data_IF_886838552115
#
_entry.id   IF_886838552115
#
_cell.length_a   1.000
_cell.length_b   1.000
_cell.length_c   1.000
_cell.angle_alpha   90.00
_cell.angle_beta   90.00
_cell.angle_gamma   90.00
#
_symmetry.space_group_name_H-M   'P 1'
#
loop_
_entity.id
_entity.type
_entity.pdbx_description
1 polymer ?
#
# COMPACT_ATOMS: atom_id res chain seq x y z
N UNK A 1 -14.66 14.59 -3.19
CA UNK A 1 -13.23 15.11 -3.26
C UNK A 1 -12.71 15.54 -2.16
N UNK A 2 -12.19 14.03 -1.86
CA UNK A 2 -10.96 14.10 -0.53
C UNK A 2 -9.68 14.44 -1.05
N UNK A 3 -9.33 13.96 -2.20
CA UNK A 3 -8.08 14.65 -2.74
C UNK A 3 -8.10 16.10 -2.96
N UNK A 4 -8.88 16.64 -4.08
CA UNK A 4 -8.72 18.17 -3.89
C UNK A 4 -8.71 18.69 -2.51
N UNK A 5 -9.67 18.53 -1.53
CA UNK A 5 -9.70 19.13 -0.16
C UNK A 5 -7.91 19.29 0.35
N UNK A 6 -7.00 18.21 -0.14
CA UNK A 6 -6.26 17.50 0.58
C UNK A 6 -4.94 18.82 -0.20
N UNK A 7 -5.21 18.57 -1.26
CA UNK A 7 -3.75 19.17 -2.52
C UNK A 7 -4.59 20.99 -3.14
N UNK A 8 -5.94 21.30 -3.07
CA UNK A 8 -6.50 22.24 -3.55
C UNK A 8 -6.41 22.34 -5.11
N UNK A 9 -6.46 21.31 -5.51
CA UNK A 9 -6.62 20.80 -7.31
C UNK A 9 -7.60 19.66 -7.57
N UNK A 10 -8.02 19.54 -8.26
CA UNK A 10 -9.10 18.28 -9.15
C UNK A 10 -7.42 17.06 -9.65
N UNK A 11 -7.77 15.99 -9.38
CA UNK A 11 -7.05 15.05 -9.83
C UNK A 11 -7.03 14.81 -11.17
N UNK A 12 -5.40 14.63 -11.65
CA UNK A 12 -5.25 14.17 -12.98
C UNK A 12 -3.76 14.13 -12.80
N UNK A 13 -3.18 13.18 -13.66
CA UNK A 13 -1.63 12.63 -13.91
C UNK A 13 -0.42 13.97 -14.14
N UNK A 14 -1.21 14.86 -14.77
CA UNK A 14 -0.38 16.15 -15.41
C UNK A 14 -0.29 17.20 -14.48
N UNK A 15 -1.58 17.48 -13.58
CA UNK A 15 -1.70 18.15 -12.11
C UNK A 15 -1.10 17.75 -10.88
N UNK A 16 -1.08 16.15 -10.94
CA UNK A 16 -0.24 15.96 -9.98
C UNK A 16 1.10 16.41 -9.96
N UNK A 17 1.89 16.12 -11.42
CA UNK A 17 3.52 16.09 -11.28
C UNK A 17 3.98 17.61 -11.54
N UNK A 18 2.81 18.45 -11.74
CA UNK A 18 2.61 19.89 -11.99
C UNK A 18 2.85 20.81 -10.61
N UNK A 19 2.05 19.98 -10.29
CA UNK A 19 1.50 21.03 -8.57
C UNK A 19 1.81 20.38 -7.59
N UNK A 20 2.92 18.83 -7.22
CA UNK A 20 3.23 18.58 -6.24
C UNK A 20 4.60 18.28 -6.12
N UNK A 21 5.27 18.49 -5.29
CA UNK A 21 7.04 18.68 -5.16
C UNK A 21 6.80 18.00 -3.88
N UNK A 22 7.73 16.39 -4.08
CA UNK A 22 8.16 15.75 -2.86
C UNK A 22 9.74 15.98 -2.95
N UNK A 23 9.96 16.28 -1.68
CA UNK A 23 11.49 16.12 -0.92
C UNK A 23 11.35 15.30 -0.01
N UNK A 24 12.41 14.90 0.19
CA UNK A 24 12.50 13.76 1.52
C UNK A 24 11.53 13.04 1.97
N UNK A 25 11.48 13.15 3.25
CA UNK A 25 9.87 12.59 3.50
C UNK A 25 8.37 13.29 3.45
N UNK A 26 8.24 14.67 2.65
CA UNK A 26 7.55 15.58 2.77
C UNK A 26 7.16 15.68 1.48
N UNK A 27 5.92 16.09 1.05
CA UNK A 27 4.80 16.37 0.20
C UNK A 27 4.71 17.39 0.23
N UNK A 28 4.52 18.73 -0.48
CA UNK A 28 4.09 20.41 -0.41
C UNK A 28 3.16 19.80 -2.17
N UNK A 29 1.85 20.92 -1.57
CA UNK A 29 1.12 21.21 -2.64
C UNK A 29 0.96 22.58 -3.11
N UNK A 30 1.50 22.66 -4.19
CA UNK A 30 2.17 24.38 -4.97
C UNK A 30 0.77 25.48 -5.20
N UNK A 31 -0.56 24.57 -5.21
CA UNK A 31 -1.59 25.19 -5.28
C UNK A 31 -2.48 26.10 -4.02
N UNK A 32 -2.19 25.13 -3.07
CA UNK A 32 -2.73 25.35 -2.12
C UNK A 32 -1.70 26.26 -0.54
N UNK A 33 -0.01 25.48 -1.01
CA UNK A 33 0.85 26.02 -0.29
C UNK A 33 0.99 24.50 1.04
N UNK A 34 -0.09 23.98 1.16
CA UNK A 34 0.24 22.98 2.20
C UNK A 34 1.20 21.68 1.93
N UNK A 35 1.61 21.49 3.40
CA UNK A 35 3.13 20.88 3.53
C UNK A 35 2.69 19.33 4.61
N UNK A 36 3.22 18.38 4.22
CA UNK A 36 2.31 16.89 4.73
C UNK A 36 3.56 15.92 4.83
N UNK A 37 3.95 15.22 6.08
CA UNK A 37 4.54 14.21 5.70
C UNK A 37 4.05 13.11 5.22
N UNK A 38 4.46 12.05 3.82
CA UNK A 38 3.85 11.51 3.46
C UNK A 38 4.81 9.87 4.12
N UNK A 39 6.10 9.82 4.43
CA UNK A 39 6.82 9.20 5.38
C UNK A 39 7.84 8.47 4.58
N UNK A 40 7.79 6.94 4.80
CA UNK A 40 8.66 6.18 3.72
C UNK A 40 7.90 5.11 3.51
N UNK A 41 8.65 4.69 2.45
CA UNK A 41 7.57 3.10 1.54
C UNK A 41 8.58 2.21 1.73
N UNK A 42 8.72 1.27 2.04
CA UNK A 42 9.33 -0.36 2.10
C UNK A 42 8.48 -1.48 1.78
N UNK A 43 8.65 -2.30 0.88
CA UNK A 43 8.11 -3.29 0.22
C UNK A 43 8.95 -4.54 1.14
N UNK A 44 9.26 -4.99 2.05
CA UNK A 44 10.37 -6.12 2.46
C UNK A 44 9.19 -7.65 2.23
N UNK A 45 9.82 -8.32 2.03
CA UNK A 45 9.65 -9.60 2.34
C UNK A 45 9.04 -10.08 3.42
N UNK A 46 8.54 -10.95 3.61
CA UNK A 46 8.43 -12.01 5.21
C UNK A 46 9.38 -12.45 5.82
N UNK A 47 10.53 -13.08 4.76
CA UNK A 47 11.80 -13.02 4.98
C UNK A 47 12.44 -11.91 5.89
N UNK A 48 12.48 -11.07 4.90
CA UNK A 48 13.33 -9.85 5.22
C UNK A 48 13.05 -9.22 6.98
N UNK A 49 11.69 -8.83 6.89
CA UNK A 49 10.56 -8.98 8.07
C UNK A 49 11.58 -9.46 9.15
N UNK A 50 11.07 -10.77 9.17
CA UNK A 50 11.79 -11.83 10.26
C UNK A 50 12.70 -11.80 10.39
N UNK A 51 14.19 -11.80 9.59
CA UNK A 51 15.50 -11.13 10.04
C UNK A 51 15.61 -10.08 10.62
N UNK A 52 14.92 -8.84 10.37
CA UNK A 52 14.64 -7.68 11.12
C UNK A 52 14.43 -7.66 12.35
N UNK A 53 13.45 -8.76 12.86
CA UNK A 53 13.15 -8.77 14.23
C UNK A 53 14.49 -9.71 14.74
N UNK A 54 14.79 -10.53 14.38
CA UNK A 54 16.15 -11.38 14.68
C UNK A 54 16.70 -10.71 15.19
N UNK A 55 17.33 -9.83 14.53
CA UNK A 55 18.20 -8.49 14.93
C UNK A 55 18.24 -7.31 15.61
N UNK A 56 16.43 -7.58 16.00
CA UNK A 56 16.08 -6.24 17.36
C UNK A 56 16.62 -6.77 18.43
N UNK A 57 16.84 -4.97 18.82
CA UNK A 57 17.52 -5.02 20.42
C UNK A 57 16.07 -4.46 21.20
N UNK A 58 14.87 -4.98 20.55
CA UNK A 58 13.66 -4.21 20.96
C UNK A 58 12.81 -5.27 22.38
N UNK A 59 12.94 -4.35 23.91
CA UNK A 59 12.92 -5.24 24.95
C UNK A 59 11.28 -5.76 24.79
N UNK A 60 11.67 -7.71 24.92
CA UNK A 60 10.36 -8.48 24.59
C UNK A 60 9.45 -7.57 25.81
N UNK A 61 8.15 -7.54 25.59
CA UNK A 61 6.59 -7.42 26.67
C UNK A 61 5.92 -7.88 26.40
N UNK A 62 4.60 -8.29 27.67
CA UNK A 62 3.60 -8.56 27.57
C UNK A 62 2.80 -8.39 26.61
N UNK A 63 2.21 -8.96 25.61
CA UNK A 63 1.11 -8.69 24.47
C UNK A 63 0.13 -9.01 24.77
N UNK A 64 -0.64 -7.79 24.40
CA UNK A 64 -1.99 -8.01 24.79
C UNK A 64 -2.81 -7.83 23.55
N UNK A 65 -3.91 -8.60 23.34
CA UNK A 65 -4.37 -8.87 22.19
C UNK A 65 -6.42 -8.80 22.69
N UNK A 66 -6.71 -8.03 22.07
CA UNK A 66 -8.29 -7.61 21.68
C UNK A 66 -8.96 -7.57 20.95
N UNK A 67 -10.49 -7.61 20.52
CA UNK A 67 -11.27 -7.06 19.80
C UNK A 67 -11.74 -5.71 19.66
N UNK A 68 -11.72 -5.49 19.03
CA UNK A 68 -12.16 -3.71 18.72
C UNK A 68 -13.35 -3.63 17.79
N UNK A 69 -14.73 -3.55 17.87
CA UNK A 69 -15.06 -2.85 16.57
C UNK A 69 -15.50 -1.37 17.06
N UNK A 70 -14.85 -0.96 15.82
CA UNK A 70 -14.79 0.73 15.52
C UNK A 70 -14.77 1.15 14.39
N UNK A 71 -14.90 2.36 13.81
CA UNK A 71 -14.61 2.74 13.06
C UNK A 71 -13.32 3.51 12.20
N UNK A 72 -12.99 2.75 11.58
CA UNK A 72 -11.15 2.91 11.34
C UNK A 72 -10.55 4.31 11.11
N UNK A 73 -11.80 5.41 10.06
CA UNK A 73 -11.57 6.79 10.15
C UNK A 73 -11.30 7.18 11.59
N UNK A 74 -12.05 7.10 12.15
CA UNK A 74 -12.20 7.83 13.83
C UNK A 74 -11.18 6.89 14.64
N UNK A 75 -10.56 5.77 14.26
CA UNK A 75 -9.18 5.27 14.96
C UNK A 75 -7.64 5.99 14.60
N UNK A 76 -7.78 6.36 13.07
CA UNK A 76 -6.72 7.32 12.56
C UNK A 76 -7.01 8.58 13.09
N UNK A 77 -7.88 9.35 13.46
CA UNK A 77 -8.04 10.58 13.79
C UNK A 77 -7.73 10.59 15.59
N UNK A 78 -7.98 9.61 16.23
CA UNK A 78 -7.46 9.88 17.51
C UNK A 78 -6.23 9.67 17.59
N UNK A 79 -5.49 10.94 18.20
CA UNK A 79 -4.39 11.25 18.73
C UNK A 79 -3.29 10.11 19.53
N UNK A 80 -4.26 9.51 20.03
CA UNK A 80 -3.88 8.51 20.98
C UNK A 80 -2.74 7.28 20.62
N UNK A 81 -3.76 7.22 19.10
CA UNK A 81 -2.70 5.96 17.74
C UNK A 81 -1.77 7.16 17.46
N UNK A 82 -0.88 7.46 18.06
CA UNK A 82 -0.06 8.04 17.22
C UNK A 82 1.60 6.39 17.08
N UNK A 83 1.93 7.15 16.13
CA UNK A 83 2.55 5.93 16.04
C UNK A 83 2.43 4.12 16.28
N UNK A 84 0.87 4.23 15.94
CA UNK A 84 0.75 2.90 15.73
C UNK A 84 0.44 2.42 14.02
N UNK A 85 1.06 1.13 13.87
CA UNK A 85 0.94 0.71 12.93
C UNK A 85 -0.55 0.07 12.86
N UNK A 86 -1.33 0.64 11.71
CA UNK A 86 -2.44 0.28 10.93
C UNK A 86 -2.24 -0.92 10.07
N UNK A 87 -2.27 -2.47 10.42
CA UNK A 87 -2.37 -3.04 9.20
C UNK A 87 -3.55 -3.27 8.07
N UNK A 88 -3.75 -3.18 7.43
CA UNK A 88 -4.62 -3.30 6.19
C UNK A 88 -4.34 -4.28 5.22
N UNK A 89 -5.62 -5.03 4.43
CA UNK A 89 -5.53 -5.74 2.82
C UNK A 89 -5.85 -4.48 2.22
N UNK A 90 -4.70 -5.11 1.31
CA UNK A 90 -4.17 -3.78 0.26
C UNK A 90 -3.70 -4.96 -1.27
N UNK A 91 -4.52 -4.27 -2.45
CA UNK A 91 -3.58 -5.14 -3.48
C UNK A 91 -2.63 -5.25 -3.37
N UNK A 92 -1.87 -6.08 -4.69
CA UNK A 92 -0.38 -6.35 -4.29
C UNK A 92 0.40 -5.10 -5.02
N UNK A 93 -0.15 -4.24 -5.57
CA UNK A 93 0.70 -3.16 -6.23
C UNK A 93 0.56 -1.90 -5.16
N UNK A 94 -0.39 -2.25 -3.79
CA UNK A 94 -0.25 -1.29 -2.54
C UNK A 94 -1.44 -0.36 -2.80
N UNK A 95 -2.66 -0.10 -3.99
CA UNK A 95 -3.27 0.60 -4.19
C UNK A 95 -4.36 -0.22 -3.40
N UNK A 96 -5.82 0.99 -3.41
CA UNK A 96 -7.51 -0.14 -3.50
C UNK A 96 -8.03 0.38 -4.19
N UNK A 97 -7.61 -0.08 -5.72
CA UNK A 97 -8.66 0.32 -7.21
C UNK A 97 -9.73 -1.00 -6.48
N UNK A 98 -11.03 -0.21 -7.53
CA UNK A 98 -12.00 -0.77 -7.02
C UNK A 98 -12.46 -2.07 -8.26
N UNK A 99 -11.34 -2.39 -9.30
CA UNK A 99 -11.42 -3.39 -9.38
C UNK A 99 -10.34 -3.41 -10.67
N UNK A 100 -9.67 -4.62 -11.40
CA UNK A 100 -8.66 -4.91 -12.15
C UNK A 100 -8.38 -3.94 -13.27
N UNK A 101 -9.35 -3.50 -13.91
CA UNK A 101 -9.71 -3.13 -14.87
C UNK A 101 -9.41 -1.40 -14.37
N UNK A 102 -8.73 -0.72 -13.53
CA UNK A 102 -9.52 0.62 -12.94
C UNK A 102 -7.37 1.11 -12.55
N UNK A 103 -6.48 1.56 -13.88
CA UNK A 103 -5.13 1.40 -13.82
C UNK A 103 -4.93 2.91 -12.56
N UNK A 104 -3.56 2.72 -12.32
CA UNK A 104 -2.54 3.88 -11.70
C UNK A 104 -3.09 5.38 -12.16
N UNK A 105 -3.03 5.90 -13.77
CA UNK A 105 -3.49 7.02 -14.13
C UNK A 105 -4.75 7.32 -14.03
N UNK A 106 -6.24 6.18 -13.87
CA UNK A 106 -7.53 6.87 -13.31
C UNK A 106 -7.09 7.27 -12.01
N UNK A 107 -5.83 7.39 -10.92
CA UNK A 107 -6.16 7.97 -9.97
C UNK A 107 -6.87 7.52 -8.53
N UNK A 108 -6.63 8.05 -7.47
CA UNK A 108 -6.78 7.74 -6.37
C UNK A 108 -8.29 8.59 -5.86
N UNK A 109 -8.88 9.45 -6.68
CA UNK A 109 -9.80 10.48 -5.75
C UNK A 109 -10.81 9.01 -5.42
N UNK A 110 -11.00 8.57 -6.92
CA UNK A 110 -12.41 7.66 -6.80
C UNK A 110 -12.72 7.15 -5.63
N UNK A 111 -11.41 6.77 -4.34
CA UNK A 111 -11.57 5.74 -3.44
C UNK A 111 -12.48 6.70 -2.56
N UNK A 112 -12.79 7.75 -2.46
CA UNK A 112 -14.47 7.96 -1.71
C UNK A 112 -15.57 7.18 -1.97
N UNK A 113 -15.53 6.81 -3.18
CA UNK A 113 -16.96 6.20 -3.51
C UNK A 113 -17.01 4.84 -2.54
N UNK A 114 -15.63 3.99 -2.34
CA UNK A 114 -15.53 2.97 -1.48
C UNK A 114 -15.36 2.94 -0.40
N UNK A 115 -16.63 2.30 0.84
CA UNK A 115 -16.46 2.58 2.05
C UNK A 115 -16.13 1.15 2.78
N UNK A 116 -15.11 0.59 2.14
CA UNK A 116 -14.49 -0.67 2.60
C UNK A 116 -13.22 0.30 3.21
N UNK A 117 -12.62 -0.98 4.02
CA UNK A 117 -11.56 -0.42 4.92
C UNK A 117 -10.32 0.21 4.57
N UNK A 118 -10.38 -0.57 3.18
CA UNK A 118 -8.79 -0.21 2.43
C UNK A 118 -8.29 1.54 2.11
N UNK A 119 -9.50 1.84 1.34
CA UNK A 119 -9.83 2.76 0.62
C UNK A 119 -9.82 4.14 1.56
N UNK A 120 -10.71 3.57 2.99
CA UNK A 120 -10.66 4.60 3.96
C UNK A 120 -9.32 4.82 4.80
N UNK A 121 -8.71 4.27 4.90
CA UNK A 121 -6.96 3.98 5.53
C UNK A 121 -6.27 4.60 4.52
N UNK A 122 -6.59 4.29 3.36
CA UNK A 122 -5.74 5.31 2.04
C UNK A 122 -5.86 6.55 2.39
N UNK A 123 -7.53 7.36 2.35
CA UNK A 123 -7.74 8.78 2.51
C UNK A 123 -7.24 9.07 3.69
N UNK A 124 -7.39 8.11 5.21
CA UNK A 124 -6.91 8.78 6.44
C UNK A 124 -5.35 9.71 6.28
N UNK A 125 -4.38 9.03 5.48
CA UNK A 125 -3.31 8.77 5.30
C UNK A 125 -2.66 9.26 4.22
N UNK A 126 -3.55 10.28 3.21
CA UNK A 126 -3.66 10.55 1.94
C UNK A 126 -2.33 10.85 1.14
N UNK A 127 -1.59 11.59 1.96
CA UNK A 127 -0.19 11.16 1.26
C UNK A 127 0.60 10.51 1.24
N UNK A 128 0.56 9.61 1.70
CA UNK A 128 1.12 8.22 1.67
C UNK A 128 0.47 7.88 0.66
N UNK A 129 -1.06 7.58 0.17
CA UNK A 129 -1.15 7.25 -0.61
C UNK A 129 -1.19 7.51 -2.23
N UNK A 130 -0.44 9.20 -2.34
CA UNK A 130 -0.48 9.97 -3.64
C UNK A 130 0.92 9.62 -3.62
N UNK A 131 1.58 9.55 -2.60
CA UNK A 131 3.06 9.19 -2.98
C UNK A 131 3.18 7.53 -3.89
N UNK A 132 2.83 6.59 -2.66
CA UNK A 132 2.28 5.24 -3.34
C UNK A 132 1.82 5.19 -4.94
N UNK A 133 1.01 5.94 -5.27
CA UNK A 133 0.60 5.76 -6.79
C UNK A 133 1.54 6.83 -7.90
N UNK A 134 2.10 8.19 -7.30
CA UNK A 134 2.43 8.81 -8.39
C UNK A 134 4.00 9.12 -8.36
N UNK A 135 4.64 8.85 -6.80
CA UNK A 135 6.08 9.36 -6.41
C UNK A 135 7.01 7.76 -6.44
N UNK A 136 6.55 6.95 -5.68
CA UNK A 136 7.03 5.68 -5.48
C UNK A 136 8.00 5.58 -6.62
N UNK A 137 9.06 5.17 -6.71
CA UNK A 137 10.15 4.86 -7.85
C UNK A 137 10.29 3.12 -7.44
N UNK A 138 9.50 2.98 -8.82
CA UNK A 138 9.16 1.39 -9.11
C UNK A 138 10.09 0.80 -10.84
N UNK A 139 10.56 0.18 -10.18
CA UNK A 139 11.47 -0.40 -11.68
C UNK A 139 12.41 0.53 -12.59
N UNK A 140 12.83 1.75 -11.29
CA UNK A 140 13.70 3.04 -11.93
C UNK A 140 13.15 3.79 -12.48
N UNK A 141 11.53 4.01 -12.56
CA UNK A 141 10.56 5.31 -12.80
C UNK A 141 9.66 5.68 -11.52
N UNK A 142 9.49 6.70 -11.83
CA UNK A 142 8.89 7.33 -11.41
C UNK A 142 7.10 7.14 -11.11
N UNK A 143 6.27 6.95 -9.98
CA UNK A 143 4.94 6.97 -10.38
C UNK A 143 4.35 5.00 -10.90
N UNK A 144 3.49 4.87 -10.29
CA UNK A 144 2.87 3.18 -10.82
C UNK A 144 2.38 3.74 -12.27
N UNK A 145 2.65 2.83 -13.06
CA UNK A 145 1.60 3.02 -13.93
C UNK A 145 1.00 1.68 -14.57
N UNK A 146 0.22 1.60 -15.51
CA UNK A 146 -0.87 0.42 -15.97
C UNK A 146 0.63 -0.99 -16.05
N UNK A 147 1.54 -0.44 -17.37
CA UNK A 147 2.76 -1.14 -17.67
C UNK A 147 4.19 -1.66 -16.78
N UNK A 148 3.62 -0.86 -15.29
CA UNK A 148 5.01 -0.50 -14.35
C UNK A 148 4.37 -0.66 -12.67
N UNK A 149 4.25 -1.25 -12.37
CA UNK A 149 3.51 -1.39 -10.67
C UNK A 149 4.61 -2.33 -9.83
N UNK A 150 3.82 -1.89 -8.40
CA UNK A 150 5.07 -2.79 -7.29
C UNK A 150 4.12 -3.93 -7.72
N UNK A 151 4.04 -5.13 -7.08
CA UNK A 151 4.19 -6.66 -7.42
C UNK A 151 4.90 -7.09 -6.02
N UNK A 152 3.89 -7.43 -5.21
CA UNK A 152 4.27 -7.93 -3.71
C UNK A 152 4.24 -9.38 -4.23
N UNK A 153 3.79 -9.67 -5.24
CA UNK A 153 3.80 -11.59 -5.48
C UNK A 153 4.28 -11.47 -6.59
N UNK A 154 5.38 -11.28 -6.66
CA UNK A 154 6.85 -10.72 -8.00
C UNK A 154 7.79 -12.11 -7.54
N UNK A 155 8.12 -12.41 -6.32
CA UNK A 155 9.24 -13.49 -5.87
C UNK A 155 7.89 -15.09 -5.71
N UNK A 156 6.47 -14.40 -5.41
CA UNK A 156 5.60 -15.89 -5.30
C UNK A 156 5.73 -16.76 -6.61
N UNK A 157 5.50 -15.72 -7.86
CA UNK A 157 5.47 -15.68 -9.43
C UNK A 157 6.70 -16.98 -9.43
N UNK A 158 8.18 -16.40 -9.25
CA UNK A 158 9.31 -17.13 -10.17
C UNK A 158 8.83 -18.47 -9.02
N UNK A 159 8.63 -18.79 -7.96
CA UNK A 159 8.44 -19.35 -6.84
C UNK A 159 7.65 -20.57 -7.11
N UNK A 160 6.52 -20.56 -8.01
CA UNK A 160 5.65 -21.32 -8.70
C UNK A 160 5.81 -21.20 -10.46
N UNK A 161 7.00 -21.14 -10.80
CA UNK A 161 6.91 -20.54 -11.87
C UNK A 161 5.81 -20.17 -12.82
N UNK A 162 5.03 -19.01 -12.69
CA UNK A 162 3.95 -18.40 -13.45
C UNK A 162 4.82 -17.30 -14.01
N UNK A 163 5.79 -17.36 -14.51
CA UNK A 163 6.35 -15.87 -15.79
C UNK A 163 5.27 -15.42 -16.49
N UNK A 164 5.12 -16.64 -17.16
CA UNK A 164 4.17 -16.83 -17.96
C UNK A 164 2.70 -17.00 -17.99
N UNK A 165 2.02 -16.61 -17.42
CA UNK A 165 0.70 -16.10 -16.65
C UNK A 165 0.23 -17.37 -16.78
N UNK A 166 0.58 -18.56 -16.60
CA UNK A 166 -0.34 -20.08 -16.36
C UNK A 166 -1.16 -20.06 -15.64
N UNK A 167 -1.05 -19.91 -14.03
CA UNK A 167 -1.65 -20.21 -12.88
C UNK A 167 -2.44 -19.27 -12.44
N UNK A 168 -2.03 -18.08 -12.98
CA UNK A 168 -3.03 -16.34 -12.56
C UNK A 168 -2.39 -15.61 -13.45
N UNK A 169 -2.58 -14.56 -14.09
CA UNK A 169 -2.51 -13.44 -14.58
C UNK A 169 -2.71 -11.72 -13.59
N UNK A 170 -2.02 -11.08 -13.39
CA UNK A 170 -1.34 -9.98 -12.44
C UNK A 170 -1.93 -9.33 -12.98
N UNK A 171 -2.82 -8.25 -12.92
CA UNK A 171 -3.69 -6.78 -13.49
C UNK A 171 -3.90 -6.06 -12.71
N UNK A 172 -3.22 -5.27 -12.39
CA UNK A 172 -3.78 -4.11 -11.46
C UNK A 172 -3.82 -4.23 -10.30
N UNK A 173 -2.25 -5.24 -10.02
CA UNK A 173 -2.64 -5.37 -8.44
C UNK A 173 -3.30 -6.86 -7.88
N UNK A 174 -4.40 -6.69 -9.16
CA UNK A 174 -5.01 -8.37 -8.56
C UNK A 174 -4.83 -9.43 -8.72
N UNK A 175 -4.49 -10.85 -8.54
CA UNK A 175 -4.30 -12.13 -9.06
C UNK A 175 -4.90 -12.65 -9.75
N UNK A 176 -5.41 -12.69 -10.83
CA UNK A 176 -6.39 -13.35 -11.15
C UNK A 176 -6.52 -14.56 -11.91
N UNK A 177 -7.09 -15.47 -10.66
CA UNK A 177 -6.47 -17.17 -10.84
C UNK A 177 -7.20 -17.93 -11.89
N UNK A 178 -6.23 -18.99 -12.47
CA UNK A 178 -7.01 -20.05 -13.46
C UNK A 178 -7.41 -20.96 -13.25
N UNK A 179 -8.58 -21.45 -13.09
CA UNK A 179 -8.92 -23.09 -12.65
C UNK A 179 -7.88 -23.96 -12.65
N UNK A 180 -7.22 -24.30 -13.75
CA UNK A 180 -6.38 -25.33 -14.30
C UNK A 180 -5.41 -24.70 -13.59
N UNK A 181 -4.82 -23.04 -12.98
CA UNK A 181 -3.66 -22.88 -12.48
C UNK A 181 -3.54 -23.19 -11.18
N UNK A 182 -4.72 -23.21 -10.49
CA UNK A 182 -5.40 -23.75 -8.95
C UNK A 182 -5.02 -25.28 -8.89
N UNK A 183 -5.29 -25.47 -9.44
CA UNK A 183 -4.66 -27.23 -9.62
C UNK A 183 -3.21 -27.66 -9.43
N UNK A 184 -2.40 -27.04 -10.49
CA UNK A 184 -0.86 -27.17 -10.61
C UNK A 184 -0.67 -26.15 -9.08
N UNK A 185 -0.99 -25.33 -8.83
CA UNK A 185 -0.62 -24.86 -7.23
C UNK A 185 -0.65 -25.83 -6.49
N UNK A 186 -2.45 -26.79 -6.35
CA UNK A 186 -2.08 -27.24 -5.10
C UNK A 186 -0.97 -28.75 -4.99
N UNK A 187 -0.93 -28.90 -5.97
CA UNK A 187 0.17 -30.31 -6.64
C UNK A 187 1.21 -29.54 -6.03
N UNK A 188 2.08 -28.21 -6.42
CA UNK A 188 3.12 -27.91 -5.83
C UNK A 188 3.29 -27.94 -4.82
N UNK A 189 2.66 -27.09 -4.00
CA UNK A 189 2.74 -27.04 -2.29
C UNK A 189 2.17 -27.84 -1.61
N UNK A 190 1.84 -29.61 -2.21
CA UNK A 190 2.33 -30.75 -1.60
C UNK A 190 3.67 -31.17 -1.55
N UNK A 191 4.20 -30.52 -2.77
CA UNK A 191 5.76 -31.30 -2.40
C UNK A 191 6.76 -29.71 -1.71
N UNK A 192 6.24 -29.00 -1.30
CA UNK A 192 7.22 -27.30 -0.87
C UNK A 192 6.41 -27.01 0.61
N UNK A 193 7.55 -26.17 1.10
CA UNK A 193 7.17 -25.90 2.17
C UNK A 193 6.67 -24.84 2.68
N UNK A 194 5.13 -25.09 2.56
CA UNK A 194 4.40 -23.00 2.34
C UNK A 194 5.06 -22.27 3.12
N UNK A 195 5.96 -22.63 4.39
CA UNK A 195 6.63 -21.78 5.03
C UNK A 195 7.61 -20.83 4.66
N UNK A 196 8.48 -21.68 3.53
CA UNK A 196 9.51 -20.76 2.69
C UNK A 196 8.69 -20.19 1.41
N UNK A 197 7.66 -20.67 0.77
CA UNK A 197 6.83 -20.17 -0.15
C UNK A 197 6.17 -18.59 0.64
N UNK A 198 5.75 -18.56 1.55
CA UNK A 198 4.98 -17.17 2.25
C UNK A 198 6.63 -15.80 2.86
N UNK A 199 7.93 -16.94 2.96
CA UNK A 199 8.94 -16.10 3.18
C UNK A 199 9.12 -15.32 1.77
N UNK A 200 8.53 -15.25 0.94
CA UNK A 200 8.38 -15.10 -0.65
C UNK A 200 7.65 -13.71 -0.50
N UNK A 201 6.19 -14.05 0.25
CA UNK A 201 5.35 -12.84 0.01
C UNK A 201 5.95 -11.31 0.56
N UNK A 202 6.11 -10.48 -0.22
CA UNK A 202 5.92 -9.02 0.09
C UNK A 202 4.92 -8.26 0.90
N UNK A 203 4.97 -7.17 1.18
CA UNK A 203 3.82 -6.75 1.56
C UNK A 203 4.69 -4.70 1.73
N UNK A 204 4.05 -3.81 1.33
CA UNK A 204 4.31 -2.08 1.61
C UNK A 204 3.63 -2.33 3.35
N UNK A 205 4.89 -1.50 3.58
CA UNK A 205 4.97 -0.20 4.76
C UNK A 205 5.29 1.02 4.70
N UNK A 206 4.37 1.54 4.97
CA UNK A 206 4.08 2.86 5.10
C UNK A 206 4.15 3.82 6.12
N UNK A 207 5.78 3.82 6.61
CA UNK A 207 6.15 4.73 7.78
C UNK A 207 5.94 5.77 8.03
N UNK A 208 5.52 6.15 9.07
CA UNK A 208 5.65 7.73 9.72
C UNK A 208 5.14 8.79 8.94
N UNK A 209 3.54 7.73 8.24
CA UNK A 209 2.71 9.18 7.47
C UNK A 209 1.76 9.83 7.94
N UNK A 210 0.95 10.84 7.71
CA UNK A 210 0.49 12.12 8.27
C UNK A 210 -0.89 11.72 7.95
N UNK A 211 -1.62 11.49 9.22
CA UNK A 211 -3.09 11.64 9.27
C UNK A 211 -3.36 13.09 8.62
N UNK A 212 -4.32 13.12 7.70
CA UNK A 212 -4.36 14.55 6.76
C UNK A 212 -5.97 14.76 6.56
N UNK A 213 -6.51 14.33 7.65
CA UNK A 213 -8.42 14.27 7.77
C UNK A 213 -8.36 15.16 9.04
N UNK A 214 -9.25 16.18 8.81
CA UNK A 214 -9.72 17.10 9.90
C UNK A 214 -9.26 17.79 10.74
N UNK A 215 -7.82 17.81 10.06
CA UNK A 215 -6.36 19.07 10.71
C UNK A 215 -5.21 18.24 11.53
N UNK A 216 -5.91 17.03 11.45
CA UNK A 216 -4.76 16.26 12.10
C UNK A 216 -3.63 16.21 11.94
N UNK A 217 -2.15 16.42 12.76
CA UNK A 217 -1.45 16.30 12.57
C UNK A 217 -0.51 15.48 13.15
N UNK A 218 -0.92 13.96 13.81
CA UNK A 218 0.31 12.83 14.27
C UNK A 218 0.28 12.22 12.97
N UNK A 219 1.06 11.09 13.77
CA UNK A 219 1.91 10.13 12.05
C UNK A 219 1.18 8.50 12.71
N UNK A 220 1.02 7.73 12.01
CA UNK A 220 0.57 6.79 12.44
C UNK A 220 1.82 6.02 10.92
N UNK A 221 1.51 4.56 11.17
CA UNK A 221 2.63 3.96 9.76
C UNK A 221 1.40 2.58 9.51
#
# INVERSE_FOLDING_TARGET
MWLKNLTGFQESKDAIYQNIIVKENKLKSLANGKEYHYGTLENPSLKELREKVKNSHAKKRKLKLRAIQADVKALHLDPSNKNALFQVASQFNLLEMIGPNVTPEQGIECYEHDHTQGPICAICCGVGTIYRNYFAKVNGQIGQSTNNQIDCLADIVKALGNENNQLWEMRNGYALLKEDGLHVINEQLKQMSHDALREKLRIGVQWDTQVTLDGSEHRVS
#
